data_IF_797083002264
#
_entry.id   IF_797083002264
#
_cell.length_a   1.000
_cell.length_b   1.000
_cell.length_c   1.000
_cell.angle_alpha   90.00
_cell.angle_beta   90.00
_cell.angle_gamma   90.00
#
_symmetry.space_group_name_H-M   'P 1'
#
loop_
_entity.id
_entity.type
_entity.pdbx_description
1 polymer ?
#
# COMPACT_ATOMS: atom_id res chain seq x y z
N UNK A 1 -64.92 36.98 36.38
CA UNK A 1 -63.94 36.82 37.78
C UNK A 1 -62.92 37.01 36.48
N UNK A 2 -61.93 38.07 36.65
CA UNK A 2 -60.76 38.23 35.70
C UNK A 2 -59.34 37.43 35.81
N UNK A 3 -59.01 36.46 35.77
CA UNK A 3 -57.98 36.20 36.17
C UNK A 3 -56.42 37.23 36.21
N UNK A 4 -56.82 38.33 35.45
CA UNK A 4 -55.53 39.23 35.31
C UNK A 4 -55.55 40.06 36.99
N UNK A 5 -56.43 39.94 37.57
CA UNK A 5 -56.82 40.88 38.92
C UNK A 5 -55.72 39.38 39.88
N UNK A 6 -56.29 38.08 39.95
CA UNK A 6 -55.75 37.13 40.70
C UNK A 6 -53.97 37.06 40.41
N UNK A 7 -53.11 37.38 39.33
CA UNK A 7 -51.75 37.15 38.88
C UNK A 7 -51.52 38.50 39.21
N UNK A 8 -51.89 39.46 39.05
CA UNK A 8 -51.29 40.94 39.78
C UNK A 8 -51.35 40.62 41.75
N UNK A 9 -52.10 40.04 42.39
CA UNK A 9 -52.32 39.88 43.43
C UNK A 9 -51.43 39.25 43.99
N UNK A 10 -50.78 37.60 43.27
CA UNK A 10 -49.34 36.82 43.76
C UNK A 10 -48.84 37.33 43.37
N UNK A 11 -48.47 38.63 42.48
CA UNK A 11 -47.14 38.79 41.85
C UNK A 11 -45.79 38.55 42.46
N UNK A 12 -45.94 39.30 44.21
CA UNK A 12 -45.05 39.28 45.25
C UNK A 12 -44.94 37.95 45.61
N UNK A 13 -45.55 37.03 45.31
CA UNK A 13 -45.34 35.61 45.62
C UNK A 13 -44.72 34.80 44.51
N UNK A 14 -44.14 35.51 43.83
CA UNK A 14 -43.47 34.53 42.89
C UNK A 14 -42.00 35.30 42.25
N UNK A 15 -41.46 36.25 43.11
CA UNK A 15 -40.93 37.62 43.06
C UNK A 15 -39.77 37.04 44.17
N UNK A 16 -39.98 36.02 44.92
CA UNK A 16 -39.23 35.41 46.26
C UNK A 16 -37.87 34.58 46.72
N UNK A 17 -37.18 34.27 44.78
CA UNK A 17 -36.32 33.62 44.30
C UNK A 17 -35.49 34.73 43.29
N UNK A 18 -34.47 35.29 44.42
CA UNK A 18 -33.33 35.45 43.43
C UNK A 18 -32.32 34.71 43.53
N UNK A 19 -32.20 34.12 42.00
CA UNK A 19 -31.43 33.27 41.86
C UNK A 19 -29.87 32.91 42.31
N UNK A 20 -29.09 32.51 43.09
CA UNK A 20 -27.99 32.75 43.60
C UNK A 20 -27.20 32.66 42.47
N UNK A 21 -26.63 34.05 41.83
CA UNK A 21 -25.48 34.18 40.67
C UNK A 21 -24.61 33.91 40.79
N UNK A 22 -23.84 33.24 42.02
CA UNK A 22 -22.51 32.64 42.22
C UNK A 22 -22.17 31.29 41.59
N UNK A 23 -23.60 30.68 41.64
CA UNK A 23 -23.54 29.14 41.65
C UNK A 23 -23.98 28.89 39.69
N UNK A 24 -24.54 29.98 39.34
CA UNK A 24 -24.50 30.09 38.08
C UNK A 24 -23.56 30.45 37.10
N UNK A 25 -22.80 31.41 37.79
CA UNK A 25 -21.20 31.69 37.20
C UNK A 25 -19.95 30.54 37.34
N UNK A 26 -20.09 30.10 38.35
CA UNK A 26 -19.24 28.72 38.50
C UNK A 26 -19.99 27.74 37.29
N UNK A 27 -21.20 27.33 37.07
CA UNK A 27 -21.29 26.61 35.80
C UNK A 27 -20.58 26.94 34.43
N UNK A 28 -21.15 27.92 34.73
CA UNK A 28 -20.47 28.52 33.10
C UNK A 28 -18.72 29.03 32.82
N UNK A 29 -18.01 29.07 33.84
CA UNK A 29 -16.68 28.76 33.89
C UNK A 29 -15.56 28.02 33.70
N UNK A 30 -16.84 26.77 34.40
CA UNK A 30 -16.46 25.16 34.58
C UNK A 30 -16.88 24.91 32.81
N UNK A 31 -17.44 25.30 31.91
CA UNK A 31 -17.53 24.68 30.78
C UNK A 31 -16.54 25.31 29.69
N UNK A 32 -15.94 26.44 30.19
CA UNK A 32 -14.72 27.56 29.35
C UNK A 32 -13.47 27.01 29.01
N UNK A 33 -13.07 26.41 30.58
CA UNK A 33 -11.86 25.96 30.36
C UNK A 33 -11.54 24.26 29.80
N UNK A 34 -12.36 23.73 28.85
CA UNK A 34 -12.17 22.34 28.35
C UNK A 34 -10.85 22.84 27.28
N UNK A 35 -10.05 22.85 27.31
CA UNK A 35 -8.80 22.48 26.46
C UNK A 35 -9.23 20.95 25.44
N UNK A 36 -9.04 21.28 24.41
CA UNK A 36 -9.31 19.88 23.79
C UNK A 36 -7.56 19.36 24.28
N UNK A 37 -8.26 18.50 24.69
CA UNK A 37 -7.08 17.17 24.69
C UNK A 37 -7.13 16.36 23.77
N UNK A 38 -6.14 16.71 22.24
CA UNK A 38 -5.87 15.89 21.21
C UNK A 38 -5.72 14.91 22.01
N UNK A 39 -6.49 13.44 22.39
CA UNK A 39 -6.01 12.17 22.58
C UNK A 39 -5.03 11.88 21.07
N UNK A 40 -3.50 11.87 21.53
CA UNK A 40 -2.41 11.23 20.64
C UNK A 40 -2.76 9.66 19.93
N UNK A 41 -3.80 8.94 20.22
CA UNK A 41 -3.76 7.79 21.05
C UNK A 41 -4.96 6.78 19.62
N UNK A 42 -5.60 8.51 18.60
CA UNK A 42 -6.78 8.33 17.92
C UNK A 42 -5.73 7.88 16.85
N UNK A 43 -5.15 8.32 16.29
CA UNK A 43 -4.08 8.27 15.04
C UNK A 43 -3.40 6.70 15.08
N UNK A 44 -3.30 5.97 15.85
CA UNK A 44 -2.58 4.45 15.99
C UNK A 44 -3.34 3.56 15.81
N UNK A 45 -4.97 3.47 16.06
CA UNK A 45 -6.01 2.54 15.65
C UNK A 45 -6.31 2.36 14.58
N UNK A 46 -6.34 3.91 13.82
CA UNK A 46 -6.64 3.96 12.15
C UNK A 46 -5.91 3.07 11.46
N UNK A 47 -4.21 3.21 11.67
CA UNK A 47 -3.22 2.80 11.12
C UNK A 47 -3.07 0.76 10.60
N UNK A 48 -3.41 0.39 12.25
CA UNK A 48 -4.16 -0.77 12.80
C UNK A 48 -5.23 -1.59 11.97
N UNK A 49 -6.78 -0.97 11.54
CA UNK A 49 -7.62 -1.33 11.07
C UNK A 49 -6.65 -1.39 9.64
N UNK A 50 -6.26 -0.52 8.94
CA UNK A 50 -6.23 -0.62 7.73
C UNK A 50 -4.90 -1.29 7.04
N UNK A 51 -3.88 -1.74 8.14
CA UNK A 51 -2.84 -3.10 8.35
C UNK A 51 -3.88 -4.20 8.01
N UNK A 52 -4.78 -4.37 9.05
CA UNK A 52 -5.70 -6.00 9.11
C UNK A 52 -6.46 -6.01 7.67
N UNK A 53 -6.89 -4.94 6.92
CA UNK A 53 -7.94 -4.92 5.71
C UNK A 53 -6.45 -5.10 4.70
N UNK A 54 -5.45 -4.94 4.92
CA UNK A 54 -4.75 -4.89 3.55
C UNK A 54 -4.00 -6.13 3.64
N UNK A 55 -4.08 -6.68 5.44
CA UNK A 55 -3.43 -8.60 5.73
C UNK A 55 -4.57 -9.41 4.93
N UNK A 56 -5.82 -9.05 5.15
CA UNK A 56 -7.38 -9.73 5.04
C UNK A 56 -7.27 -9.84 3.50
N UNK A 57 -7.15 -8.91 2.91
CA UNK A 57 -7.19 -8.89 1.79
C UNK A 57 -6.46 -9.50 0.96
N UNK A 58 -5.27 -9.39 1.06
CA UNK A 58 -4.04 -10.21 0.17
C UNK A 58 -3.89 -11.67 0.70
N UNK A 59 -4.75 -12.07 2.39
CA UNK A 59 -5.12 -13.72 2.36
C UNK A 59 -5.98 -14.47 1.33
N UNK A 60 -7.15 -13.28 1.40
CA UNK A 60 -8.10 -13.97 0.61
C UNK A 60 -7.99 -13.89 -0.80
N UNK A 61 -7.01 -12.91 -1.44
CA UNK A 61 -6.71 -13.13 -2.66
C UNK A 61 -6.24 -14.83 -3.24
N UNK A 62 -5.11 -14.99 -1.90
CA UNK A 62 -4.21 -16.28 -1.65
C UNK A 62 -5.28 -17.13 -1.85
N UNK A 63 -6.45 -17.63 -0.98
CA UNK A 63 -7.10 -18.60 -1.05
C UNK A 63 -7.98 -18.59 -2.26
N UNK A 64 -8.40 -17.34 -2.77
CA UNK A 64 -9.30 -17.82 -4.09
C UNK A 64 -8.68 -18.39 -5.69
N UNK A 65 -6.99 -18.06 -5.37
CA UNK A 65 -6.17 -18.54 -6.25
C UNK A 65 -6.00 -19.99 -5.89
N UNK A 66 -6.41 -21.03 -5.10
CA UNK A 66 -5.50 -22.18 -4.65
C UNK A 66 -6.73 -23.06 -5.56
N UNK A 67 -7.76 -23.03 -6.88
CA UNK A 67 -8.30 -23.95 -7.44
C UNK A 67 -7.89 -23.91 -8.78
N UNK A 68 -6.91 -24.93 -8.90
CA UNK A 68 -6.47 -25.55 -10.61
C UNK A 68 -5.77 -24.42 -11.00
N UNK A 69 -5.36 -23.30 -10.87
CA UNK A 69 -4.47 -23.03 -11.95
C UNK A 69 -3.27 -23.23 -12.52
N UNK A 70 -2.86 -22.97 -13.61
CA UNK A 70 -1.80 -23.57 -14.05
C UNK A 70 -0.60 -22.58 -13.88
N UNK A 71 0.15 -23.18 -12.65
CA UNK A 71 1.41 -22.11 -11.96
C UNK A 71 2.32 -21.86 -12.47
N UNK A 72 3.29 -22.97 -13.44
CA UNK A 72 4.06 -23.05 -14.22
C UNK A 72 4.04 -23.60 -15.21
N UNK A 73 5.16 -23.84 -16.51
CA UNK A 73 5.36 -24.80 -17.25
C UNK A 73 5.51 -26.01 -16.84
N UNK A 74 6.02 -26.14 -16.04
CA UNK A 74 6.63 -27.25 -15.43
C UNK A 74 5.32 -28.57 -15.40
N UNK A 75 3.81 -27.68 -14.93
CA UNK A 75 2.67 -29.13 -15.90
C UNK A 75 2.66 -29.46 -17.13
N UNK A 76 3.36 -28.78 -17.61
CA UNK A 76 3.68 -29.15 -19.02
C UNK A 76 3.96 -30.40 -20.15
N UNK A 77 5.28 -30.30 -19.43
CA UNK A 77 6.51 -30.90 -20.01
C UNK A 77 7.98 -30.83 -18.85
N UNK A 78 8.91 -32.03 -18.73
CA UNK A 78 10.04 -31.86 -17.59
C UNK A 78 11.17 -31.17 -18.87
N UNK A 79 11.19 -30.54 -20.04
CA UNK A 79 12.52 -29.87 -20.62
C UNK A 79 11.92 -28.64 -20.38
N UNK A 80 10.80 -27.98 -20.42
CA UNK A 80 10.15 -26.78 -20.12
C UNK A 80 10.21 -26.21 -18.40
N UNK A 81 9.81 -27.09 -17.82
CA UNK A 81 10.24 -26.86 -16.13
C UNK A 81 11.84 -26.48 -15.64
N UNK A 82 12.61 -27.38 -16.22
CA UNK A 82 14.12 -26.97 -16.36
C UNK A 82 14.63 -25.88 -16.54
N UNK A 83 13.79 -25.37 -18.07
CA UNK A 83 13.55 -24.09 -18.59
C UNK A 83 13.47 -23.05 -17.95
N UNK A 84 12.12 -22.95 -17.36
CA UNK A 84 11.54 -22.07 -16.51
C UNK A 84 12.26 -21.93 -15.11
N UNK A 85 12.98 -23.06 -14.67
CA UNK A 85 13.77 -23.43 -13.47
C UNK A 85 14.92 -22.52 -13.62
N UNK A 86 15.72 -22.37 -14.73
CA UNK A 86 16.85 -21.69 -14.85
C UNK A 86 16.51 -20.19 -14.87
N UNK A 87 15.29 -19.69 -15.91
CA UNK A 87 14.79 -18.71 -15.71
C UNK A 87 14.50 -17.50 -14.37
N UNK A 88 13.93 -18.51 -13.45
CA UNK A 88 13.62 -17.84 -12.38
C UNK A 88 14.78 -17.35 -11.22
N UNK A 89 15.51 -19.24 -11.01
CA UNK A 89 16.89 -18.95 -10.50
C UNK A 89 17.95 -17.51 -11.05
N UNK A 90 18.00 -17.15 -12.49
CA UNK A 90 18.79 -16.09 -12.99
C UNK A 90 17.93 -15.06 -12.08
N UNK A 91 16.41 -14.98 -12.58
CA UNK A 91 15.89 -13.63 -12.29
C UNK A 91 16.21 -13.19 -10.84
N UNK A 92 15.72 -14.74 -9.79
CA UNK A 92 16.25 -14.07 -8.81
C UNK A 92 17.62 -13.50 -8.19
N UNK A 93 18.92 -14.21 -9.06
CA UNK A 93 20.33 -13.72 -8.74
C UNK A 93 20.52 -12.66 -8.90
N UNK A 94 20.21 -12.43 -9.99
CA UNK A 94 19.87 -10.98 -10.70
C UNK A 94 19.08 -9.93 -9.71
N UNK A 95 18.20 -9.88 -9.18
CA UNK A 95 17.52 -9.29 -8.64
C UNK A 95 18.07 -8.82 -7.03
N UNK A 96 18.33 -9.99 -6.61
CA UNK A 96 19.38 -10.01 -5.45
C UNK A 96 20.58 -8.95 -5.77
N UNK A 97 21.00 -9.24 -6.52
CA UNK A 97 22.15 -8.26 -7.19
C UNK A 97 21.57 -7.07 -7.32
N UNK A 98 20.69 -6.49 -7.74
CA UNK A 98 20.11 -5.19 -8.06
C UNK A 98 19.90 -4.64 -6.40
N UNK A 99 19.34 -5.41 -5.42
CA UNK A 99 18.99 -5.18 -4.93
C UNK A 99 20.38 -4.58 -3.46
N UNK A 100 21.26 -5.38 -3.58
CA UNK A 100 22.53 -5.08 -2.67
C UNK A 100 23.30 -3.68 -3.21
N UNK A 101 22.94 -3.03 -4.48
CA UNK A 101 23.27 -1.83 -4.96
C UNK A 101 22.88 -1.00 -4.24
N UNK A 102 23.49 0.39 -3.85
CA UNK A 102 23.11 1.36 -2.92
C UNK A 102 21.61 1.70 -3.90
N UNK A 103 20.69 2.40 -3.14
CA UNK A 103 19.55 3.18 -3.85
C UNK A 103 20.41 4.62 -4.43
N UNK A 104 19.69 4.71 -5.48
CA UNK A 104 19.89 5.94 -6.33
C UNK A 104 18.32 6.61 -6.84
N UNK A 105 17.90 7.96 -6.62
CA UNK A 105 16.49 8.41 -6.93
C UNK A 105 17.03 8.83 -8.37
N UNK A 106 16.88 7.58 -9.38
CA UNK A 106 16.87 7.60 -10.89
C UNK A 106 15.25 7.21 -11.28
N UNK A 107 14.66 8.46 -12.38
CA UNK A 107 13.88 8.48 -13.17
C UNK A 107 13.42 7.33 -13.75
N UNK A 108 14.64 6.93 -14.79
CA UNK A 108 15.05 5.89 -15.53
C UNK A 108 14.99 4.11 -14.83
N UNK A 109 15.27 4.49 -13.15
CA UNK A 109 14.91 2.93 -12.35
C UNK A 109 13.04 2.94 -12.31
N UNK A 110 12.54 3.79 -12.10
CA UNK A 110 11.12 4.05 -11.92
C UNK A 110 10.27 3.26 -13.12
N UNK A 111 10.63 4.05 -14.20
CA UNK A 111 10.27 3.79 -15.84
C UNK A 111 10.65 2.13 -15.90
N UNK A 112 11.54 1.60 -15.75
CA UNK A 112 12.07 0.23 -15.59
C UNK A 112 11.36 -0.86 -14.53
N UNK A 113 11.10 -0.67 -13.35
CA UNK A 113 10.51 -1.41 -12.66
C UNK A 113 8.65 -1.05 -13.32
N UNK A 114 8.60 0.03 -13.85
CA UNK A 114 7.11 0.13 -14.12
C UNK A 114 6.80 -1.01 -15.55
N UNK A 115 7.86 -1.05 -16.50
CA UNK A 115 8.09 -2.18 -17.48
C UNK A 115 7.87 -3.49 -17.06
N UNK A 116 8.69 -4.09 -15.60
CA UNK A 116 8.51 -5.13 -14.87
C UNK A 116 7.39 -5.48 -14.67
N UNK A 117 6.63 -4.58 -14.28
CA UNK A 117 4.99 -4.78 -13.83
C UNK A 117 4.41 -5.26 -14.70
N UNK A 118 4.08 -4.44 -15.78
CA UNK A 118 3.62 -4.68 -17.48
C UNK A 118 3.86 -6.38 -17.91
N UNK A 119 5.47 -6.32 -17.95
CA UNK A 119 5.42 -7.85 -18.20
C UNK A 119 5.36 -8.77 -17.23
N UNK A 120 5.05 -8.82 -15.84
CA UNK A 120 4.06 -9.62 -14.81
C UNK A 120 2.82 -9.92 -15.34
N UNK A 121 1.98 -8.75 -15.52
CA UNK A 121 0.94 -8.78 -16.51
C UNK A 121 0.71 -9.72 -17.47
N UNK A 122 1.49 -9.60 -18.63
CA UNK A 122 1.61 -10.24 -19.85
C UNK A 122 1.97 -12.39 -19.28
N UNK A 123 2.97 -12.18 -18.59
CA UNK A 123 3.04 -13.59 -18.31
C UNK A 123 1.72 -14.31 -17.38
N UNK A 124 0.75 -13.33 -16.89
CA UNK A 124 -0.21 -14.19 -15.79
C UNK A 124 -0.86 -14.17 -17.26
N UNK A 125 -1.22 -13.38 -18.21
CA UNK A 125 -1.97 -13.93 -19.33
C UNK A 125 -1.47 -14.89 -19.92
N UNK A 126 -0.47 -15.03 -20.85
CA UNK A 126 0.12 -16.40 -21.09
C UNK A 126 -0.33 -17.68 -20.36
N UNK A 127 0.11 -17.37 -19.07
CA UNK A 127 -0.82 -18.58 -18.12
C UNK A 127 -2.24 -18.77 -18.03
N UNK A 128 -2.51 -18.13 -18.42
CA UNK A 128 -4.36 -18.09 -18.29
C UNK A 128 -4.55 -18.51 -19.90
N UNK A 129 -4.29 -17.78 -20.94
CA UNK A 129 -3.91 -18.39 -22.41
C UNK A 129 -4.21 -20.06 -22.35
N UNK A 130 -3.02 -20.63 -21.41
CA UNK A 130 -2.53 -22.06 -21.90
C UNK A 130 -3.69 -22.96 -20.77
N UNK A 131 -4.14 -22.31 -19.71
CA UNK A 131 -4.79 -23.13 -18.66
C UNK A 131 -6.47 -22.90 -19.70
N UNK A 132 -6.50 -21.54 -20.60
CA UNK A 132 -8.20 -21.91 -21.43
C UNK A 132 -8.24 -22.51 -22.52
N UNK A 133 -7.01 -22.66 -23.31
CA UNK A 133 -6.55 -23.57 -24.26
C UNK A 133 -5.94 -24.54 -24.31
N UNK A 134 -5.54 -25.15 -23.27
CA UNK A 134 -4.37 -26.12 -23.40
C UNK A 134 -3.18 -25.61 -23.58
N UNK A 135 -2.14 -26.68 -24.04
CA UNK A 135 -0.77 -26.57 -24.49
C UNK A 135 -1.08 -25.94 -26.01
N UNK A 136 -0.25 -24.97 -25.94
CA UNK A 136 -0.18 -23.56 -27.45
C UNK A 136 1.27 -23.00 -27.37
N UNK A 137 2.14 -24.02 -28.24
CA UNK A 137 3.56 -23.52 -28.71
C UNK A 137 3.60 -21.79 -28.56
N UNK A 138 2.72 -21.17 -28.70
CA UNK A 138 3.11 -19.72 -28.91
C UNK A 138 3.20 -19.08 -27.52
N UNK A 139 1.75 -19.35 -26.50
CA UNK A 139 2.05 -19.11 -25.31
C UNK A 139 3.17 -19.90 -24.41
N UNK A 140 3.77 -20.64 -24.65
CA UNK A 140 4.69 -21.19 -24.13
C UNK A 140 6.25 -20.20 -24.39
N UNK A 141 6.08 -19.92 -25.67
CA UNK A 141 7.06 -18.75 -26.64
C UNK A 141 7.14 -17.40 -25.68
N UNK A 142 5.49 -17.29 -25.48
CA UNK A 142 5.21 -16.01 -25.05
C UNK A 142 5.40 -15.71 -23.60
N UNK A 143 5.47 -16.84 -22.51
CA UNK A 143 6.22 -17.07 -21.43
C UNK A 143 7.78 -16.75 -21.16
N UNK A 144 7.97 -17.63 -21.96
CA UNK A 144 9.58 -17.81 -22.14
C UNK A 144 10.34 -16.53 -22.43
N UNK A 145 9.69 -15.20 -23.04
CA UNK A 145 10.03 -14.20 -24.01
C UNK A 145 9.93 -13.17 -22.93
N UNK A 146 8.75 -13.68 -21.89
CA UNK A 146 8.85 -12.56 -20.80
C UNK A 146 9.42 -13.06 -19.66
N UNK A 147 10.51 -14.11 -19.62
CA UNK A 147 11.35 -14.57 -18.48
C UNK A 147 12.60 -13.76 -19.43
N UNK A 148 12.82 -13.47 -20.51
CA UNK A 148 14.17 -12.93 -20.91
C UNK A 148 13.96 -11.29 -21.01
N UNK A 149 12.87 -11.02 -21.00
CA UNK A 149 12.71 -9.23 -20.94
C UNK A 149 12.66 -9.14 -19.67
N UNK A 150 12.51 -9.39 -18.33
CA UNK A 150 12.56 -9.34 -17.31
C UNK A 150 14.09 -9.54 -17.35
N UNK A 151 15.00 -10.62 -17.24
CA UNK A 151 16.51 -10.16 -17.11
C UNK A 151 17.01 -9.12 -17.96
N UNK A 152 16.47 -9.36 -18.88
CA UNK A 152 17.38 -7.70 -19.41
C UNK A 152 16.87 -6.16 -18.94
N UNK A 153 15.58 -6.06 -18.67
CA UNK A 153 15.56 -4.84 -17.58
C UNK A 153 16.33 -4.94 -15.99
N UNK A 154 16.04 -5.86 -15.73
CA UNK A 154 16.85 -5.90 -14.16
C UNK A 154 18.56 -5.73 -14.87
N UNK A 155 19.07 -6.17 -15.73
CA UNK A 155 20.16 -6.02 -16.17
C UNK A 155 20.82 -4.66 -16.36
N UNK A 156 19.58 -4.26 -16.95
CA UNK A 156 19.22 -2.62 -17.25
C UNK A 156 19.12 -1.84 -15.75
N UNK A 157 18.65 -2.05 -14.85
CA UNK A 157 18.55 -1.75 -13.59
C UNK A 157 19.99 -1.59 -12.78
N UNK A 158 20.55 -2.68 -12.78
CA UNK A 158 21.42 -2.64 -12.31
C UNK A 158 22.95 -1.82 -12.90
N UNK A 159 22.76 -2.00 -14.38
CA UNK A 159 23.35 -0.78 -15.06
C UNK A 159 23.21 0.57 -14.66
N UNK A 160 21.68 1.09 -14.70
CA UNK A 160 21.66 2.17 -13.93
C UNK A 160 22.09 2.68 -12.46
N UNK A 161 22.07 1.89 -11.50
CA UNK A 161 22.64 1.83 -10.28
C UNK A 161 24.16 2.12 -10.34
N UNK A 162 24.56 0.85 -11.21
CA UNK A 162 26.27 1.28 -10.83
C UNK A 162 27.14 2.24 -11.55
N UNK A 163 26.28 2.68 -12.46
CA UNK A 163 26.31 4.11 -12.90
C UNK A 163 26.74 5.58 -12.02
N UNK A 164 25.62 5.30 -11.45
CA UNK A 164 24.93 6.72 -10.38
C UNK A 164 26.03 6.49 -9.33
N UNK A 165 26.61 5.09 -8.63
CA UNK A 165 27.53 4.99 -8.41
C UNK A 165 29.02 5.59 -8.65
N UNK A 166 29.24 5.02 -9.57
CA UNK A 166 30.43 5.39 -10.15
C UNK A 166 30.76 7.48 -10.54
N UNK A 167 29.67 7.99 -10.83
CA UNK A 167 29.24 9.70 -10.81
C UNK A 167 29.60 10.04 -9.93
N UNK A 168 29.38 9.28 -8.32
CA UNK A 168 29.33 10.11 -6.58
C UNK A 168 30.57 9.80 -6.42
N UNK A 169 31.28 8.93 -6.74
CA UNK A 169 32.61 8.05 -6.59
C UNK A 169 33.69 9.70 -7.32
N UNK A 170 33.39 9.75 -8.37
CA UNK A 170 34.06 10.69 -9.54
C UNK A 170 34.45 11.67 -8.68
N UNK A 171 32.79 12.46 -8.51
CA UNK A 171 32.74 14.08 -7.86
C UNK A 171 33.02 13.89 -6.55
N UNK A 172 33.63 13.30 -5.24
CA UNK A 172 34.07 12.99 -4.04
C UNK A 172 35.83 13.02 -3.92
N UNK A 173 36.13 12.74 -5.05
CA UNK A 173 37.59 12.95 -5.35
C UNK A 173 38.35 14.15 -6.12
N UNK A 174 37.03 15.39 -6.54
CA UNK A 174 37.17 16.64 -6.68
C UNK A 174 37.20 17.12 -5.45
N UNK A 175 36.59 17.14 -4.60
CA UNK A 175 36.38 18.06 -3.73
C UNK A 175 37.45 17.66 -2.57
N UNK A 176 38.31 17.35 -2.89
CA UNK A 176 39.79 16.68 -2.02
C UNK A 176 41.01 17.25 -2.40
#
# INVERSE_FOLDING_TARGET
>A
MNIENYINQQKKSFDDQEPNTEYLWLGISRRMERKPLLRLHTLKSIAAVLVLFVAVGVFVRHELMMQKQITSLSQINQELAEREQQYKNQVEEKWAQFTSLPDYESPMEVLLIEELNQLDILYQNGLKDIYETGYNERAVFLLLDTYEKRLRIIEKLIYEKQKQKNYENKNQKYDL
#
